data_IF_750473595869
#
_entry.id   IF_750473595869
#
_cell.length_a   1.000
_cell.length_b   1.000
_cell.length_c   1.000
_cell.angle_alpha   90.00
_cell.angle_beta   90.00
_cell.angle_gamma   90.00
#
_symmetry.space_group_name_H-M   'P 1'
#
loop_
_entity.id
_entity.type
_entity.pdbx_description
1 polymer ?
#
# COMPACT_ATOMS: atom_id res chain seq x y z
N UNK A 1 -8.48 -56.70 15.86
CA UNK A 1 -7.76 -57.03 14.17
C UNK A 1 -8.19 -56.63 13.26
N UNK A 2 -7.44 -56.43 12.75
CA UNK A 2 -7.79 -55.51 11.01
C UNK A 2 -7.75 -54.34 10.82
N UNK A 3 -6.22 -54.08 10.61
CA UNK A 3 -5.72 -52.63 9.81
C UNK A 3 -5.75 -53.14 8.60
N UNK A 4 -6.15 -52.33 7.69
CA UNK A 4 -6.19 -52.36 5.95
C UNK A 4 -5.95 -50.74 5.78
N UNK A 5 -4.91 -50.82 5.42
CA UNK A 5 -4.11 -49.76 4.75
C UNK A 5 -4.81 -49.72 3.49
N UNK A 6 -5.04 -48.36 2.68
CA UNK A 6 -5.26 -48.11 1.37
C UNK A 6 -4.26 -46.52 1.03
N UNK A 7 -3.40 -46.67 0.67
CA UNK A 7 -2.13 -45.67 0.14
C UNK A 7 -2.44 -45.20 -1.46
N UNK A 8 -3.47 -44.15 -1.08
CA UNK A 8 -3.62 -43.59 -2.77
C UNK A 8 -2.46 -42.51 -3.20
N UNK A 9 -1.60 -42.49 -3.94
CA UNK A 9 -0.55 -41.85 -4.17
C UNK A 9 -1.36 -41.38 -5.24
N UNK A 10 -1.23 -39.79 -5.08
CA UNK A 10 -1.81 -38.75 -5.85
C UNK A 10 -0.84 -37.93 -6.20
N UNK A 11 -0.10 -38.27 -6.86
CA UNK A 11 1.23 -37.39 -7.63
C UNK A 11 0.96 -37.23 -9.21
N UNK A 12 0.27 -36.45 -9.01
CA UNK A 12 0.19 -35.46 -10.52
C UNK A 12 0.62 -34.08 -10.46
N UNK A 13 1.50 -33.52 -10.76
CA UNK A 13 2.31 -31.98 -10.84
C UNK A 13 0.98 -31.77 -12.31
N UNK A 14 0.59 -30.52 -12.06
CA UNK A 14 0.44 -30.05 -13.23
C UNK A 14 0.94 -28.47 -13.11
N UNK A 15 2.16 -28.37 -13.86
CA UNK A 15 2.55 -26.87 -13.93
C UNK A 15 1.44 -26.61 -14.91
N UNK A 16 0.25 -25.61 -14.26
CA UNK A 16 0.01 -25.33 -15.15
C UNK A 16 -0.04 -23.67 -14.95
N UNK A 17 1.65 -23.26 -15.75
CA UNK A 17 1.90 -21.95 -15.72
C UNK A 17 0.43 -21.02 -16.84
N UNK A 18 -0.53 -20.69 -15.48
CA UNK A 18 -0.88 -19.93 -16.23
C UNK A 18 -0.94 -18.31 -16.21
N UNK A 19 -0.46 -18.46 -17.49
CA UNK A 19 0.51 -16.93 -18.33
C UNK A 19 -1.22 -15.91 -17.69
N UNK A 20 -0.67 -15.24 -17.00
CA UNK A 20 -2.17 -14.35 -16.27
C UNK A 20 -1.88 -13.17 -17.10
N UNK A 21 -1.89 -13.47 -18.49
CA UNK A 21 -2.03 -11.92 -19.61
C UNK A 21 -3.12 -11.26 -18.75
N UNK A 22 -3.45 -10.42 -18.04
CA UNK A 22 -3.85 -9.13 -18.22
C UNK A 22 -5.46 -9.64 -17.47
N UNK A 23 -5.14 -9.81 -16.01
CA UNK A 23 -5.85 -8.99 -15.17
C UNK A 23 -5.03 -7.71 -14.86
N UNK A 24 -5.58 -6.46 -15.58
CA UNK A 24 -4.48 -5.43 -14.65
C UNK A 24 -4.78 -5.81 -13.34
N UNK A 25 -4.20 -5.67 -12.42
CA UNK A 25 -4.42 -5.73 -10.76
C UNK A 25 -4.77 -4.64 -10.66
N UNK A 26 -6.38 -5.13 -10.50
CA UNK A 26 -7.34 -3.94 -10.07
C UNK A 26 -6.30 -3.17 -8.98
N UNK A 27 -6.31 -2.09 -9.05
CA UNK A 27 -5.09 -1.16 -8.26
C UNK A 27 -6.01 -2.17 -6.70
N UNK A 28 -4.80 -2.52 -6.32
CA UNK A 28 -4.72 -3.31 -4.87
C UNK A 28 -5.48 -1.92 -3.92
N UNK A 29 -7.02 -1.83 -3.58
CA UNK A 29 -7.34 -0.99 -2.94
C UNK A 29 -6.84 -0.74 -1.68
N UNK A 30 -6.90 0.99 -1.93
CA UNK A 30 -6.06 1.64 -0.85
C UNK A 30 -6.25 0.85 0.05
N UNK A 31 -5.18 0.55 1.18
CA UNK A 31 -5.56 0.34 3.47
C UNK A 31 -6.03 1.19 3.39
N UNK A 32 -6.85 0.63 4.26
CA UNK A 32 -7.03 1.72 5.59
C UNK A 32 -6.12 2.13 6.51
N UNK A 33 -5.90 3.26 6.95
CA UNK A 33 -4.96 3.57 8.60
C UNK A 33 -4.74 2.36 9.26
N UNK A 34 -5.41 1.73 9.89
CA UNK A 34 -4.98 0.18 10.47
C UNK A 34 -4.30 -0.63 9.79
N UNK A 35 -4.78 -1.03 8.55
CA UNK A 35 -4.03 -1.99 7.87
C UNK A 35 -2.61 -1.29 7.49
N UNK A 36 -2.67 0.19 7.45
CA UNK A 36 -1.17 0.57 7.10
C UNK A 36 -0.36 0.76 8.27
N UNK A 37 -0.85 1.23 9.33
CA UNK A 37 -0.12 0.67 10.85
C UNK A 37 0.46 -0.42 10.94
N UNK A 38 -0.56 -1.27 10.52
CA UNK A 38 -0.41 -2.52 11.27
C UNK A 38 0.98 -3.26 10.30
N UNK A 39 1.15 -2.47 9.05
CA UNK A 39 2.61 -2.80 8.51
C UNK A 39 4.03 -2.35 8.60
N UNK A 40 4.92 -2.85 8.34
CA UNK A 40 6.22 -2.32 8.98
C UNK A 40 6.50 -1.54 8.08
N UNK A 41 7.81 -0.69 8.55
CA UNK A 41 8.41 0.64 7.25
C UNK A 41 8.51 0.20 6.29
N UNK A 42 9.24 -1.00 5.65
CA UNK A 42 9.62 -1.07 4.51
C UNK A 42 8.57 -1.27 3.24
N UNK A 43 7.15 -2.31 4.71
CA UNK A 43 6.02 -2.36 3.51
C UNK A 43 4.98 -1.34 3.40
N UNK A 44 5.45 -0.10 4.39
CA UNK A 44 4.57 1.04 4.46
C UNK A 44 5.12 1.39 3.02
N UNK A 45 6.06 1.82 2.84
CA UNK A 45 7.05 2.67 1.54
C UNK A 45 6.72 1.96 0.87
N UNK A 46 7.05 0.83 0.28
CA UNK A 46 6.42 -0.41 -1.15
C UNK A 46 4.70 0.37 -1.13
N UNK A 47 3.96 0.58 -0.06
CA UNK A 47 2.18 0.42 -0.42
C UNK A 47 2.38 2.15 -0.94
N UNK A 48 3.13 3.37 -0.60
CA UNK A 48 2.85 4.50 -0.75
C UNK A 48 3.48 4.68 -2.15
N UNK A 49 4.96 3.90 -2.70
CA UNK A 49 5.12 3.92 -3.87
C UNK A 49 3.95 3.28 -5.16
N UNK A 50 3.49 1.83 -4.22
CA UNK A 50 2.61 1.22 -5.52
C UNK A 50 0.94 2.63 -5.68
N UNK A 51 0.67 3.28 -4.33
CA UNK A 51 -0.35 4.14 -4.53
C UNK A 51 -0.04 5.42 -5.32
N UNK A 52 0.99 6.32 -5.03
CA UNK A 52 1.63 7.42 -5.67
C UNK A 52 1.55 6.83 -7.56
N UNK A 53 2.06 5.64 -8.07
CA UNK A 53 2.50 5.02 -8.99
C UNK A 53 0.68 4.79 -9.87
N UNK A 54 0.12 4.11 -8.74
CA UNK A 54 -1.41 4.14 -9.65
C UNK A 54 -2.34 5.32 -9.87
N UNK A 55 -1.67 5.98 -8.93
CA UNK A 55 -2.55 7.07 -9.89
C UNK A 55 -1.47 8.27 -10.49
N UNK A 56 -0.52 7.49 -11.60
CA UNK A 56 0.57 8.42 -12.10
C UNK A 56 1.21 9.53 -12.25
N UNK A 57 1.73 9.42 -10.74
CA UNK A 57 2.58 10.35 -10.44
C UNK A 57 3.83 9.86 -10.39
N UNK A 58 4.85 10.38 -10.59
CA UNK A 58 6.38 9.69 -10.58
C UNK A 58 6.66 10.31 -8.96
N UNK A 59 7.11 9.36 -7.81
CA UNK A 59 7.32 9.45 -6.80
C UNK A 59 8.77 9.66 -6.11
N UNK A 60 9.46 9.80 -7.26
CA UNK A 60 10.75 10.69 -7.28
C UNK A 60 11.18 12.10 -7.79
N UNK A 61 10.04 12.62 -8.63
CA UNK A 61 10.00 13.64 -8.49
C UNK A 61 9.32 14.94 -7.65
N UNK A 62 10.01 15.87 -7.77
CA UNK A 62 10.26 17.25 -6.32
C UNK A 62 8.43 17.52 -6.42
N UNK A 63 8.24 17.17 -5.36
CA UNK A 63 6.54 17.66 -5.17
C UNK A 63 6.32 18.82 -5.00
N UNK A 64 5.71 19.67 -5.38
CA UNK A 64 5.19 20.83 -5.28
C UNK A 64 3.82 20.85 -4.35
N UNK A 65 3.97 20.90 -3.18
CA UNK A 65 3.21 21.04 -2.12
C UNK A 65 3.28 22.58 -1.49
N UNK A 66 2.45 23.82 -1.78
CA UNK A 66 1.83 24.47 -0.49
C UNK A 66 1.66 24.20 0.85
N UNK A 67 2.69 23.78 1.21
CA UNK A 67 3.03 23.74 2.80
C UNK A 67 3.55 24.93 3.50
N UNK A 68 2.36 25.34 4.21
CA UNK A 68 3.28 26.70 5.12
C UNK A 68 4.46 26.49 5.72
N UNK A 69 5.18 25.19 5.91
CA UNK A 69 6.12 24.21 6.44
C UNK A 69 6.97 24.32 5.76
N UNK A 70 7.00 24.60 4.52
CA UNK A 70 8.22 24.49 3.14
C UNK A 70 9.17 23.64 3.23
N UNK A 71 8.43 21.91 3.19
CA UNK A 71 9.13 20.97 3.06
C UNK A 71 9.65 20.78 1.22
N UNK A 72 10.77 20.88 1.01
CA UNK A 72 11.06 20.70 -0.65
C UNK A 72 11.48 19.07 -0.27
N UNK A 73 10.71 18.26 -0.88
CA UNK A 73 11.03 16.73 -0.84
C UNK A 73 10.45 15.98 -2.19
N UNK A 74 10.44 14.83 -2.30
CA UNK A 74 10.14 13.78 -2.88
C UNK A 74 8.59 14.09 -3.26
N UNK A 75 7.88 13.36 -4.42
CA UNK A 75 6.45 13.12 -4.23
C UNK A 75 6.32 12.15 -3.33
N UNK A 76 7.09 11.37 -3.39
CA UNK A 76 7.11 9.85 -1.93
C UNK A 76 6.90 10.66 -0.52
N UNK A 77 8.24 11.76 -0.11
CA UNK A 77 8.13 12.10 0.81
C UNK A 77 6.84 12.70 1.20
N UNK A 78 6.31 13.43 0.27
CA UNK A 78 5.14 14.22 1.01
C UNK A 78 3.71 13.51 0.66
N UNK A 79 3.81 12.61 0.25
CA UNK A 79 2.48 11.60 0.29
C UNK A 79 2.64 11.31 1.55
N UNK A 80 4.13 10.00 1.87
CA UNK A 80 4.06 9.82 3.09
C UNK A 80 3.88 10.33 4.74
N UNK A 81 5.03 11.35 4.96
CA UNK A 81 4.29 12.92 5.49
C UNK A 81 2.63 13.02 5.64
N UNK A 82 1.68 12.82 4.88
CA UNK A 82 0.24 13.12 4.89
C UNK A 82 -0.33 12.12 5.29
N UNK A 83 0.07 10.76 5.09
CA UNK A 83 -0.62 9.96 5.25
C UNK A 83 -0.61 9.14 6.64
N UNK A 84 0.90 9.34 7.03
CA UNK A 84 1.42 9.46 8.46
C UNK A 84 0.46 10.22 9.30
N UNK A 85 0.30 11.55 8.80
CA UNK A 85 -0.48 13.08 10.08
C UNK A 85 -1.66 12.29 9.72
N UNK A 86 -2.44 11.60 8.53
CA UNK A 86 -3.50 11.83 8.54
C UNK A 86 -4.03 10.46 9.73
N UNK A 87 -3.05 9.27 9.59
CA UNK A 87 -3.34 7.87 10.36
C UNK A 87 -2.78 8.10 11.59
N UNK A 88 -1.98 8.88 11.90
CA UNK A 88 -1.52 9.34 13.39
C UNK A 88 -0.15 8.27 13.60
N UNK A 89 0.59 8.18 12.24
CA UNK A 89 1.37 7.66 12.76
C UNK A 89 3.28 8.58 13.19
N UNK A 90 3.26 9.16 14.16
CA UNK A 90 4.22 10.36 14.23
C UNK A 90 5.31 10.25 14.71
N UNK A 91 6.01 10.15 14.67
CA UNK A 91 7.94 9.47 14.45
C UNK A 91 7.70 8.02 15.00
N UNK A 92 7.19 7.37 13.83
CA UNK A 92 7.08 5.62 14.52
C UNK A 92 5.98 5.07 15.34
N UNK A 93 5.31 5.96 15.89
CA UNK A 93 5.05 6.02 17.42
C UNK A 93 3.07 6.39 16.77
N UNK A 94 2.39 4.86 16.79
CA UNK A 94 1.27 4.91 16.65
C UNK A 94 0.27 5.58 17.75
N UNK A 95 -1.07 6.22 17.34
CA UNK A 95 -1.48 7.11 18.24
C UNK A 95 -3.05 6.98 17.35
N UNK A 96 -4.07 6.89 18.28
CA UNK A 96 -5.14 6.42 17.49
C UNK A 96 -5.69 7.74 17.10
N UNK A 97 -6.37 7.15 15.78
CA UNK A 97 -7.18 8.08 15.42
C UNK A 97 -8.48 7.87 14.87
N UNK A 98 -9.33 9.25 14.76
CA UNK A 98 -10.76 9.09 13.98
C UNK A 98 -10.95 8.16 12.85
N UNK A 99 -9.70 8.28 11.83
CA UNK A 99 -9.14 7.48 10.43
C UNK A 99 -9.29 6.19 11.08
N UNK A 100 -9.03 5.26 11.24
CA UNK A 100 -8.66 3.81 11.49
C UNK A 100 -9.17 3.05 10.12
N UNK A 101 -10.24 3.42 10.20
CA UNK A 101 -11.02 2.56 9.21
C UNK A 101 -11.45 3.32 7.74
N UNK A 102 -10.63 4.19 7.69
CA UNK A 102 -10.62 5.12 6.46
C UNK A 102 -9.87 4.40 5.91
N UNK A 103 -9.68 4.58 4.62
CA UNK A 103 -8.90 4.50 3.45
C UNK A 103 -7.59 5.73 3.52
N UNK A 104 -6.41 4.98 3.21
CA UNK A 104 -5.54 6.36 3.24
C UNK A 104 -5.21 7.28 2.32
N UNK A 105 -6.41 6.79 1.15
CA UNK A 105 -6.28 7.70 -0.11
C UNK A 105 -7.31 9.21 0.68
N UNK A 106 -7.74 9.13 1.22
CA UNK A 106 -8.46 10.00 2.09
C UNK A 106 -7.69 11.09 2.73
N UNK A 107 -5.92 11.23 2.84
CA UNK A 107 -5.29 11.98 3.29
C UNK A 107 -5.07 13.25 2.46
N UNK A 108 -5.64 12.94 1.06
CA UNK A 108 -4.84 13.65 0.19
C UNK A 108 -5.80 14.65 -1.04
N UNK A 109 -5.40 15.59 -1.64
CA UNK A 109 -6.33 15.68 -2.88
C UNK A 109 -5.03 15.16 -3.77
N UNK A 110 -5.12 14.16 -4.64
CA UNK A 110 -4.58 13.46 -5.55
C UNK A 110 -5.00 14.56 -6.71
N UNK A 111 -5.61 15.25 -6.77
CA UNK A 111 -5.58 16.16 -8.14
C UNK A 111 -4.61 17.15 -7.99
N UNK A 112 -4.25 17.57 -6.81
CA UNK A 112 -3.12 18.62 -6.60
C UNK A 112 -1.30 18.28 -7.55
N UNK A 113 -1.64 16.41 -7.47
CA UNK A 113 0.26 16.43 -7.95
C UNK A 113 -0.58 16.32 -9.14
N UNK A 114 -0.99 16.27 -10.25
CA UNK A 114 -1.06 15.95 -11.69
C UNK A 114 -0.48 16.91 -12.07
N UNK A 115 -0.06 17.73 -11.92
CA UNK A 115 0.09 19.49 -12.72
C UNK A 115 1.59 19.13 -13.94
#
# INVERSE_FOLDING_TARGET
MNTIASAIAVALTVCAGALVAGCAASPARAPTCSEYESTNVVQRDSKIYDLINGHGIDPNASAYFDSSDGLYGSNFEAVLNKIDEYCGVINGVQQVTDNQSRSIEGALDWSAFKK
#
